data_IF_126344602538
#
_entry.id   IF_126344602538
#
_cell.length_a   1.000
_cell.length_b   1.000
_cell.length_c   1.000
_cell.angle_alpha   90.00
_cell.angle_beta   90.00
_cell.angle_gamma   90.00
#
_symmetry.space_group_name_H-M   'P 1'
#
loop_
_entity.id
_entity.type
_entity.pdbx_description
1 polymer ?
#
# COMPACT_ATOMS: atom_id res chain seq x y z
N UNK A 1 18.47 -11.77 7.45
CA UNK A 1 17.42 -12.69 6.87
C UNK A 1 16.63 -11.50 5.97
N UNK A 2 16.39 -11.73 4.76
CA UNK A 2 15.46 -10.88 3.86
C UNK A 2 14.28 -11.93 3.20
N UNK A 3 13.10 -11.76 4.40
CA UNK A 3 11.76 -11.85 4.04
C UNK A 3 11.09 -10.82 3.17
N UNK A 4 11.45 -11.17 1.92
CA UNK A 4 10.06 -10.84 0.18
C UNK A 4 9.12 -11.34 0.52
N UNK A 5 7.81 -10.60 0.64
CA UNK A 5 6.65 -11.05 -0.47
C UNK A 5 6.06 -12.11 0.67
N UNK A 6 5.83 -11.89 2.29
CA UNK A 6 4.42 -12.16 3.06
C UNK A 6 2.94 -11.74 2.73
N UNK A 7 2.46 -12.78 1.52
CA UNK A 7 1.22 -12.45 1.14
C UNK A 7 0.37 -12.46 2.21
N UNK A 8 -0.15 -11.11 2.97
CA UNK A 8 -0.93 -11.16 3.63
C UNK A 8 -2.86 -11.67 2.63
N UNK A 9 -3.67 -12.35 3.91
CA UNK A 9 -4.72 -14.05 3.39
C UNK A 9 -6.02 -12.92 3.22
N UNK A 10 -6.26 -13.16 2.16
CA UNK A 10 -7.67 -12.37 1.72
C UNK A 10 -9.04 -13.27 2.76
N UNK A 11 -9.86 -12.20 3.18
CA UNK A 11 -10.85 -12.95 3.61
C UNK A 11 -11.76 -11.41 3.21
N UNK A 12 -12.47 -11.40 1.80
CA UNK A 12 -13.50 -10.57 1.15
C UNK A 12 -14.89 -11.08 1.83
N UNK A 13 -15.64 -10.90 2.40
CA UNK A 13 -16.83 -11.14 2.90
C UNK A 13 -17.68 -10.13 2.84
N UNK A 14 -19.00 -10.23 1.97
CA UNK A 14 -20.00 -9.54 1.34
C UNK A 14 -20.44 -8.32 2.03
N UNK A 15 -21.10 -7.60 1.49
CA UNK A 15 -21.68 -6.03 1.24
C UNK A 15 -22.82 -6.13 2.62
N UNK A 16 -22.64 -4.89 3.26
CA UNK A 16 -23.95 -3.94 3.82
C UNK A 16 -23.98 -3.62 4.87
N UNK A 17 -23.07 -2.58 6.04
CA UNK A 17 -23.58 -2.09 6.43
C UNK A 17 -22.74 -0.50 7.12
N UNK A 18 -23.15 0.32 6.91
CA UNK A 18 -22.54 1.65 7.86
C UNK A 18 -22.56 1.33 9.31
N UNK A 19 -21.09 0.71 9.94
CA UNK A 19 -20.52 0.39 10.79
C UNK A 19 -19.44 0.82 10.91
N UNK A 20 -18.93 1.80 11.44
CA UNK A 20 -17.64 2.33 12.43
C UNK A 20 -16.74 1.43 11.56
N UNK A 21 -15.93 2.13 10.13
CA UNK A 21 -15.14 1.76 9.33
C UNK A 21 -13.71 2.32 10.02
N UNK A 22 -13.10 0.64 10.45
CA UNK A 22 -11.53 0.95 10.46
C UNK A 22 -11.18 1.19 9.07
N UNK A 23 -10.17 1.79 8.96
CA UNK A 23 -9.50 2.21 7.30
C UNK A 23 -9.57 0.59 7.04
N UNK A 24 -9.32 0.10 5.95
CA UNK A 24 -9.36 -1.01 5.11
C UNK A 24 -7.77 -0.76 4.87
N UNK A 25 -6.67 -2.15 4.74
CA UNK A 25 -5.20 -2.07 4.26
C UNK A 25 -5.51 -2.79 2.64
N UNK A 26 -5.04 -1.97 2.12
CA UNK A 26 -4.63 -2.37 0.96
C UNK A 26 -4.32 -3.28 0.09
N UNK A 27 -3.93 -4.14 -0.71
CA UNK A 27 -3.16 -4.52 -1.23
C UNK A 27 -1.90 -3.68 -1.87
N UNK A 28 -0.80 -4.30 -2.49
CA UNK A 28 -0.23 -3.31 -3.13
C UNK A 28 -0.55 -3.02 -4.70
N UNK A 29 -1.07 -3.79 -5.24
CA UNK A 29 -1.85 -3.81 -6.64
C UNK A 29 -2.99 -2.51 -6.48
N UNK A 30 -3.93 -2.44 -5.31
CA UNK A 30 -4.78 -1.72 -4.64
C UNK A 30 -4.53 -0.44 -5.07
N UNK A 31 -3.47 -0.08 -3.99
CA UNK A 31 -2.35 0.80 -3.30
C UNK A 31 -1.68 1.37 -5.08
N UNK A 32 -1.37 0.68 -6.00
CA UNK A 32 -0.48 1.09 -7.18
C UNK A 32 -1.53 1.48 -7.84
N UNK A 33 -2.61 1.43 -8.04
CA UNK A 33 -4.15 1.71 -8.57
C UNK A 33 -4.88 3.25 -8.32
N UNK A 34 -4.43 3.47 -7.51
CA UNK A 34 -5.31 4.42 -6.58
C UNK A 34 -3.82 5.86 -6.35
N UNK A 35 -4.35 7.24 -6.33
CA UNK A 35 -3.33 8.04 -5.59
C UNK A 35 -3.55 8.20 -4.19
N UNK A 36 -2.36 8.23 -3.05
CA UNK A 36 -2.35 8.66 -1.77
C UNK A 36 -2.72 9.87 -1.37
N UNK A 37 -3.41 10.46 -0.51
CA UNK A 37 -3.30 11.89 -0.53
C UNK A 37 -2.48 12.54 0.42
N UNK A 38 -2.44 11.55 1.38
CA UNK A 38 -1.03 12.23 2.49
C UNK A 38 -0.16 10.69 3.25
N UNK A 39 0.49 10.96 3.62
CA UNK A 39 1.59 9.66 3.94
C UNK A 39 1.77 10.11 5.89
N UNK A 40 1.16 9.19 6.35
CA UNK A 40 2.19 9.39 7.86
C UNK A 40 3.11 8.24 8.38
N UNK A 41 3.51 8.59 9.26
CA UNK A 41 4.41 8.16 10.39
C UNK A 41 3.97 7.34 11.51
N UNK A 42 4.08 6.58 11.92
CA UNK A 42 3.24 5.69 12.98
C UNK A 42 4.82 5.51 13.68
N UNK A 43 5.47 5.86 14.86
CA UNK A 43 6.58 5.47 15.79
C UNK A 43 5.79 5.24 17.00
N UNK A 44 6.84 3.58 17.33
CA UNK A 44 6.32 2.93 18.93
C UNK A 44 6.54 1.58 18.88
N UNK A 45 5.84 0.93 20.07
CA UNK A 45 6.72 -0.02 20.11
C UNK A 45 5.95 -1.42 20.15
N UNK A 46 5.92 -1.83 19.16
CA UNK A 46 5.44 -2.96 18.39
C UNK A 46 6.05 -4.59 18.80
N UNK A 47 4.91 -5.28 19.48
CA UNK A 47 5.46 -6.34 19.42
C UNK A 47 5.18 -7.48 18.25
N UNK A 48 4.44 -7.10 17.73
CA UNK A 48 3.87 -7.86 16.11
C UNK A 48 3.65 -7.13 15.15
N UNK A 49 3.50 -7.19 13.79
CA UNK A 49 3.10 -6.30 12.48
C UNK A 49 1.56 -5.90 13.07
N UNK A 50 0.99 -6.87 13.23
CA UNK A 50 -0.50 -6.80 13.33
C UNK A 50 -1.00 -5.53 14.71
N UNK A 51 -0.27 -5.26 15.43
CA UNK A 51 -0.37 -4.09 16.25
C UNK A 51 0.06 -2.29 15.76
N UNK A 52 1.38 -2.71 14.81
CA UNK A 52 1.62 -1.92 14.04
C UNK A 52 0.56 -1.58 13.02
N UNK A 53 0.08 -2.37 12.46
CA UNK A 53 -0.88 -2.33 11.51
C UNK A 53 -2.20 -1.38 11.93
N UNK A 54 -2.59 -2.28 13.36
CA UNK A 54 -3.79 -1.38 14.31
C UNK A 54 -3.59 0.00 14.58
N UNK A 55 -2.43 0.40 14.91
CA UNK A 55 -1.81 1.82 15.08
C UNK A 55 -2.13 2.66 13.83
N UNK A 56 -1.82 1.96 12.67
CA UNK A 56 -1.94 2.71 11.32
C UNK A 56 -3.14 2.65 11.31
N UNK A 57 -4.10 2.01 11.09
CA UNK A 57 -5.70 2.05 10.46
C UNK A 57 -6.26 3.08 11.74
N UNK A 58 -6.14 3.01 12.98
CA UNK A 58 -6.23 4.25 14.12
C UNK A 58 -6.19 5.20 13.36
N UNK A 59 -4.63 5.33 13.00
CA UNK A 59 -3.86 6.59 12.51
C UNK A 59 -4.63 7.58 11.37
N UNK A 60 -5.24 5.98 10.84
CA UNK A 60 -6.02 6.57 9.15
C UNK A 60 -7.17 7.08 9.15
N UNK A 61 -7.96 6.41 10.33
CA UNK A 61 -9.45 6.80 10.84
C UNK A 61 -9.30 8.11 10.99
N UNK A 62 -8.41 8.32 12.14
CA UNK A 62 -8.22 10.27 12.29
C UNK A 62 -7.75 10.87 11.61
N UNK A 63 -7.10 10.72 10.28
CA UNK A 63 -6.87 11.32 9.32
C UNK A 63 -8.17 11.72 8.42
N UNK A 64 -9.35 10.59 8.38
CA UNK A 64 -10.45 10.43 7.61
C UNK A 64 -10.25 9.73 6.41
N UNK A 65 -8.82 8.80 6.13
CA UNK A 65 -8.74 7.69 5.41
C UNK A 65 -9.80 6.65 5.07
N UNK A 66 -10.08 6.61 4.07
CA UNK A 66 -11.06 5.00 3.90
C UNK A 66 -10.12 3.74 3.95
N UNK A 67 -8.71 4.26 3.77
CA UNK A 67 -7.93 2.96 3.26
C UNK A 67 -6.42 3.20 3.09
N UNK A 68 -6.00 2.59 3.78
CA UNK A 68 -4.21 2.60 3.85
C UNK A 68 -3.70 1.48 3.14
N UNK A 69 -2.27 2.05 3.05
CA UNK A 69 -1.11 0.82 2.43
C UNK A 69 0.10 1.37 3.64
N UNK A 70 0.78 0.21 4.31
CA UNK A 70 1.75 0.54 4.73
C UNK A 70 3.09 -0.01 4.02
N UNK A 71 3.67 1.22 3.52
CA UNK A 71 4.79 1.51 2.36
C UNK A 71 6.42 0.65 2.95
N UNK A 72 6.32 0.93 4.17
CA UNK A 72 7.42 0.58 4.92
C UNK A 72 7.43 0.36 6.61
N UNK A 73 8.52 -0.46 6.91
CA UNK A 73 8.27 -0.70 8.69
C UNK A 73 9.88 -0.91 8.84
N UNK A 74 10.35 0.26 9.67
CA UNK A 74 12.12 -0.20 9.97
C UNK A 74 12.24 0.41 11.94
N UNK A 75 13.04 -0.50 11.90
CA UNK A 75 13.77 -0.35 13.07
C UNK A 75 14.01 1.61 13.48
N UNK A 76 13.71 2.35 14.60
CA UNK A 76 13.64 3.54 15.00
C UNK A 76 14.55 3.95 16.00
N UNK A 77 15.83 4.52 16.69
CA UNK A 77 16.03 5.16 17.17
C UNK A 77 17.12 4.07 18.15
N UNK A 78 17.78 2.71 17.58
CA UNK A 78 18.46 1.80 18.83
C UNK A 78 17.69 1.31 19.76
N UNK A 79 16.16 1.67 19.97
CA UNK A 79 15.40 1.53 21.12
C UNK A 79 14.47 0.33 21.36
N UNK A 80 14.56 -0.68 20.27
CA UNK A 80 13.36 -1.58 19.80
C UNK A 80 12.27 -0.99 19.30
N UNK A 81 12.18 0.53 19.07
CA UNK A 81 11.36 1.42 18.36
C UNK A 81 10.71 0.87 17.43
N UNK A 82 9.79 1.04 16.57
CA UNK A 82 9.35 0.69 14.98
C UNK A 82 8.96 1.83 14.76
N UNK A 83 9.33 1.99 13.95
CA UNK A 83 8.56 3.57 12.34
C UNK A 83 8.33 2.92 11.25
N UNK A 84 6.85 2.88 11.27
CA UNK A 84 5.63 2.24 9.99
C UNK A 84 5.75 3.68 9.28
N UNK A 85 5.84 3.67 7.97
CA UNK A 85 5.40 4.61 6.89
C UNK A 85 4.51 3.88 6.49
N UNK A 86 3.13 4.94 6.19
CA UNK A 86 1.35 4.56 5.87
C UNK A 86 1.48 5.42 4.80
N UNK A 87 0.93 5.10 3.67
CA UNK A 87 -0.27 6.14 2.72
C UNK A 87 -1.46 6.09 3.00
N UNK A 88 -2.06 6.84 3.15
CA UNK A 88 -3.61 7.05 3.24
C UNK A 88 -4.56 7.46 1.96
N UNK A 89 -5.47 6.93 1.90
CA UNK A 89 -6.63 7.30 0.37
C UNK A 89 -7.81 7.63 1.18
N UNK A 90 -8.46 8.19 0.60
CA UNK A 90 -9.76 8.49 0.46
C UNK A 90 -10.71 7.47 -0.24
N UNK A 91 -12.03 7.42 -0.35
CA UNK A 91 -13.15 5.95 -0.52
C UNK A 91 -12.98 6.94 -2.17
N UNK A 92 -12.87 7.93 -2.63
CA UNK A 92 -12.85 8.84 -3.70
C UNK A 92 -11.40 9.09 -4.19
N UNK A 93 -10.52 8.18 -4.24
CA UNK A 93 -9.57 8.67 -4.47
C UNK A 93 -9.00 8.41 -6.19
N UNK A 94 -8.19 9.28 -6.68
CA UNK A 94 -8.19 9.55 -8.21
C UNK A 94 -7.32 8.05 -8.94
N UNK A 95 -7.63 7.54 -9.62
CA UNK A 95 -6.73 6.41 -10.52
C UNK A 95 -5.69 7.06 -10.68
N UNK A 96 -4.26 6.22 -9.80
CA UNK A 96 -3.20 6.32 -10.49
C UNK A 96 -3.02 6.59 -11.95
N UNK A 97 -1.93 7.15 -12.66
CA UNK A 97 -2.12 7.54 -13.91
C UNK A 97 -1.10 6.13 -14.61
N UNK A 98 -1.69 5.69 -15.83
CA UNK A 98 -1.21 4.48 -15.83
C UNK A 98 0.26 4.39 -16.33
N UNK A 99 1.12 3.91 -16.36
CA UNK A 99 2.57 4.10 -16.79
C UNK A 99 2.76 4.16 -18.17
N UNK A 100 2.49 4.62 -19.29
CA UNK A 100 2.66 4.84 -20.22
C UNK A 100 4.30 4.23 -20.66
N UNK A 101 4.24 3.49 -21.71
CA UNK A 101 5.39 2.86 -21.80
C UNK A 101 6.43 4.26 -22.59
N UNK A 102 7.57 4.47 -21.94
CA UNK A 102 8.46 5.74 -22.63
C UNK A 102 8.96 4.89 -23.95
N UNK A 103 8.86 5.95 -24.68
CA UNK A 103 9.14 5.88 -26.10
C UNK A 103 10.45 6.82 -26.03
N UNK A 104 11.24 6.58 -26.37
CA UNK A 104 13.15 6.93 -27.28
C UNK A 104 13.35 6.69 -28.35
N UNK A 105 13.30 8.13 -28.94
CA UNK A 105 13.90 7.79 -30.49
C UNK A 105 12.82 6.92 -31.34
N UNK A 106 11.41 7.48 -31.18
CA UNK A 106 10.60 6.36 -31.81
C UNK A 106 10.24 4.62 -31.53
N UNK A 107 11.21 4.43 -30.49
CA UNK A 107 10.99 3.26 -30.38
C UNK A 107 10.60 3.07 -28.70
N UNK A 108 9.57 2.54 -28.43
CA UNK A 108 8.74 1.83 -27.14
C UNK A 108 9.22 1.04 -26.32
N UNK A 109 9.63 1.53 -25.17
CA UNK A 109 10.98 0.69 -23.92
C UNK A 109 9.22 -0.21 -23.18
N UNK A 110 9.04 -1.30 -24.06
CA UNK A 110 8.32 -2.20 -23.25
C UNK A 110 9.00 -2.53 -21.94
N UNK A 111 8.02 -2.51 -20.95
CA UNK A 111 8.32 -3.66 -19.01
C UNK A 111 8.18 -4.88 -19.87
N UNK A 112 9.19 -5.82 -19.31
CA UNK A 112 9.51 -7.23 -19.38
C UNK A 112 8.40 -7.85 -19.20
N UNK A 113 7.32 -7.74 -18.66
CA UNK A 113 6.31 -7.85 -18.56
C UNK A 113 5.47 -8.62 -20.11
N UNK A 114 5.14 -6.83 -20.90
CA UNK A 114 4.89 -7.04 -21.66
C UNK A 114 5.78 -7.21 -22.88
N UNK A 115 6.93 -7.16 -22.95
CA UNK A 115 8.36 -7.64 -24.05
C UNK A 115 7.74 -9.16 -24.20
N UNK A 116 7.73 -10.30 -22.81
CA UNK A 116 7.24 -11.34 -23.31
C UNK A 116 6.33 -11.94 -23.96
N UNK A 117 4.86 -11.45 -24.02
CA UNK A 117 4.14 -11.64 -24.54
C UNK A 117 4.22 -11.40 -26.12
N UNK A 118 5.60 -10.48 -27.17
CA UNK A 118 5.47 -10.33 -27.83
C UNK A 118 6.61 -11.10 -28.35
N UNK A 119 7.26 -12.33 -27.73
CA UNK A 119 8.48 -13.13 -28.16
C UNK A 119 7.75 -13.90 -29.81
N UNK A 120 8.32 -13.12 -31.12
CA UNK A 120 8.48 -13.83 -32.27
C UNK A 120 8.79 -14.98 -32.20
N UNK A 121 8.15 -16.44 -32.84
CA UNK A 121 8.35 -17.54 -32.53
C UNK A 121 9.44 -18.22 -33.92
#
# INVERSE_FOLDING_TARGET
MKLKNTLLASALLSATAFSVNAATELTPEQAAAVKPFDRVVVTGRFNAIGEAVKAVSRRADKEGAASFYVVDTSDFGNSGNWRVVADLYKADAEKAEETSNRVINGVVELPKDQAVLIEPF
#
